data_IF_916393389181
#
_entry.id   IF_916393389181
#
_cell.length_a   1.000
_cell.length_b   1.000
_cell.length_c   1.000
_cell.angle_alpha   90.00
_cell.angle_beta   90.00
_cell.angle_gamma   90.00
#
_symmetry.space_group_name_H-M   'P 1'
#
loop_
_entity.id
_entity.type
_entity.pdbx_description
1 polymer ?
#
# COMPACT_ATOMS: atom_id res chain seq x y z
N UNK A 1 -33.42 0.60 54.77
CA UNK A 1 -34.83 0.05 54.07
C UNK A 1 -34.20 -0.06 52.12
N UNK A 2 -34.41 -1.39 52.09
CA UNK A 2 -34.50 -2.48 51.31
C UNK A 2 -35.38 -1.92 50.13
N UNK A 3 -34.38 -2.07 48.60
CA UNK A 3 -35.29 -2.47 47.65
C UNK A 3 -34.29 -3.02 46.70
N UNK A 4 -34.32 -4.65 46.58
CA UNK A 4 -33.71 -5.51 45.85
C UNK A 4 -34.58 -5.25 44.53
N UNK A 5 -34.34 -5.55 43.43
CA UNK A 5 -35.07 -5.52 42.19
C UNK A 5 -34.36 -6.75 41.23
N UNK A 6 -35.66 -8.01 41.08
CA UNK A 6 -35.08 -9.18 40.59
C UNK A 6 -34.85 -9.25 38.99
N UNK A 7 -33.63 -8.80 38.27
CA UNK A 7 -33.81 -8.63 36.76
C UNK A 7 -33.86 -10.27 36.38
N UNK A 8 -35.29 -10.72 36.05
CA UNK A 8 -35.15 -12.20 35.14
C UNK A 8 -34.33 -12.06 34.13
N UNK A 9 -33.19 -12.58 34.05
CA UNK A 9 -32.23 -13.19 33.03
C UNK A 9 -33.34 -14.83 32.34
N UNK A 10 -33.55 -13.56 31.11
CA UNK A 10 -34.23 -14.61 29.96
C UNK A 10 -33.07 -15.37 28.80
N UNK A 11 -32.88 -16.82 29.30
CA UNK A 11 -31.98 -17.64 28.53
C UNK A 11 -32.75 -17.71 27.31
N UNK A 12 -32.32 -16.85 25.95
CA UNK A 12 -32.62 -17.06 24.52
C UNK A 12 -32.37 -18.28 24.43
N UNK A 13 -33.24 -19.28 24.64
CA UNK A 13 -33.43 -20.96 23.55
C UNK A 13 -32.76 -20.20 22.32
N UNK A 14 -31.40 -21.00 22.09
CA UNK A 14 -30.67 -20.82 20.62
C UNK A 14 -31.42 -22.17 20.16
N UNK A 15 -32.05 -21.56 18.94
CA UNK A 15 -32.39 -22.46 17.64
C UNK A 15 -31.74 -22.88 17.00
N UNK A 16 -31.69 -24.13 17.63
CA UNK A 16 -30.63 -25.10 16.32
C UNK A 16 -31.30 -24.81 14.89
N UNK A 17 -30.07 -24.46 14.26
CA UNK A 17 -29.88 -24.13 12.74
C UNK A 17 -29.99 -25.55 12.12
N UNK A 18 -31.07 -25.42 10.82
CA UNK A 18 -31.67 -26.45 10.63
C UNK A 18 -30.38 -26.69 9.45
N UNK A 19 -30.08 -28.22 9.88
CA UNK A 19 -29.25 -28.93 8.69
C UNK A 19 -29.03 -28.10 6.86
N UNK A 20 -28.81 -27.16 6.72
CA UNK A 20 -28.66 -26.97 5.39
C UNK A 20 -27.73 -28.19 4.86
N UNK A 21 -27.85 -28.63 3.62
CA UNK A 21 -27.38 -29.53 3.53
C UNK A 21 -25.99 -29.11 2.87
N UNK A 22 -24.89 -28.85 3.45
CA UNK A 22 -23.29 -28.86 3.17
C UNK A 22 -23.31 -29.81 1.56
N UNK A 23 -23.47 -28.80 0.37
CA UNK A 23 -23.13 -28.84 -0.71
C UNK A 23 -21.76 -29.30 -0.49
N UNK A 24 -21.50 -30.79 -0.93
CA UNK A 24 -19.92 -31.25 -0.83
C UNK A 24 -19.03 -30.90 -2.39
N UNK A 25 -19.60 -29.85 -2.82
CA UNK A 25 -18.90 -28.98 -4.02
C UNK A 25 -17.33 -28.10 -3.14
N UNK A 26 -16.45 -28.98 -2.44
CA UNK A 26 -15.33 -28.50 -2.30
C UNK A 26 -14.72 -28.04 -3.66
N UNK A 27 -13.93 -26.73 -3.44
CA UNK A 27 -13.50 -26.21 -4.30
C UNK A 27 -13.07 -27.13 -5.59
N UNK A 28 -12.79 -26.65 -6.77
CA UNK A 28 -11.96 -27.13 -8.04
C UNK A 28 -10.71 -27.37 -7.97
N UNK A 29 -9.79 -28.93 -7.35
CA UNK A 29 -8.58 -28.73 -7.50
C UNK A 29 -7.54 -27.66 -8.47
N UNK A 30 -6.86 -27.19 -7.44
CA UNK A 30 -6.04 -26.37 -8.12
C UNK A 30 -5.19 -26.74 -8.91
N UNK A 31 -4.61 -26.57 -9.81
CA UNK A 31 -3.46 -27.04 -10.94
C UNK A 31 -2.55 -27.22 -10.23
N UNK A 32 -1.61 -27.72 -10.78
CA UNK A 32 -0.59 -27.76 -10.35
C UNK A 32 0.99 -26.77 -10.25
N UNK A 33 0.80 -26.12 -11.41
CA UNK A 33 1.19 -25.02 -11.58
C UNK A 33 0.66 -23.90 -10.87
N UNK A 34 -0.62 -23.92 -10.45
CA UNK A 34 -1.19 -22.82 -9.12
C UNK A 34 -0.59 -23.34 -7.88
N UNK A 35 -0.29 -24.11 -7.71
CA UNK A 35 0.29 -24.58 -6.17
C UNK A 35 1.70 -23.97 -6.54
N UNK A 36 2.73 -24.58 -7.02
CA UNK A 36 4.24 -23.48 -6.96
C UNK A 36 4.11 -22.38 -6.67
N UNK A 37 3.01 -21.93 -7.62
CA UNK A 37 2.90 -20.11 -7.82
C UNK A 37 2.51 -19.91 -5.99
N UNK A 38 1.55 -20.41 -5.06
CA UNK A 38 0.79 -20.65 -3.84
C UNK A 38 2.19 -20.67 -3.25
N UNK A 39 3.40 -21.25 -3.28
CA UNK A 39 4.42 -21.86 -2.59
C UNK A 39 5.22 -21.04 -2.62
N UNK A 40 5.49 -20.25 -3.55
CA UNK A 40 6.24 -18.89 -3.79
C UNK A 40 5.76 -17.63 -3.61
N UNK A 41 4.49 -17.43 -3.61
CA UNK A 41 3.66 -16.33 -2.71
C UNK A 41 4.02 -16.30 -1.30
N UNK A 42 4.01 -17.32 -0.69
CA UNK A 42 3.92 -18.08 0.69
C UNK A 42 5.32 -17.17 1.51
N UNK A 43 6.92 -18.01 0.23
CA UNK A 43 7.83 -17.50 0.86
C UNK A 43 7.86 -15.53 1.18
N UNK A 44 7.34 -15.58 -0.33
CA UNK A 44 7.57 -13.71 -0.57
C UNK A 44 7.03 -12.96 0.25
N UNK A 45 5.78 -13.70 1.27
CA UNK A 45 5.05 -12.96 1.89
C UNK A 45 5.64 -12.70 3.36
N UNK A 46 6.36 -13.86 3.40
CA UNK A 46 7.44 -14.07 4.74
C UNK A 46 8.08 -12.69 5.00
N UNK A 47 8.76 -12.42 3.56
CA UNK A 47 9.61 -11.66 3.59
C UNK A 47 9.23 -10.34 3.50
N UNK A 48 8.10 -9.72 2.73
CA UNK A 48 6.97 -8.76 3.22
C UNK A 48 7.20 -8.77 4.35
N UNK A 49 6.63 -9.25 5.34
CA UNK A 49 6.25 -9.50 6.71
C UNK A 49 7.67 -8.67 7.76
N UNK A 50 8.36 -9.19 6.87
CA UNK A 50 10.05 -8.54 8.05
C UNK A 50 9.89 -7.36 7.55
N UNK A 51 9.49 -6.73 5.93
CA UNK A 51 10.41 -5.33 5.32
C UNK A 51 9.08 -4.54 6.21
N UNK A 52 7.63 -5.31 6.29
CA UNK A 52 6.59 -4.00 7.18
C UNK A 52 6.70 -3.99 8.07
N UNK A 53 7.19 -4.69 8.73
CA UNK A 53 7.83 -4.13 10.60
C UNK A 53 7.95 -3.26 10.96
N UNK A 54 9.03 -2.89 9.69
CA UNK A 54 9.51 -1.62 9.65
C UNK A 54 8.28 -0.37 9.29
N UNK A 55 7.58 -0.58 8.76
CA UNK A 55 6.39 -0.04 8.27
C UNK A 55 5.63 0.50 9.70
N UNK A 56 5.44 -0.85 10.25
CA UNK A 56 4.55 -0.56 11.30
C UNK A 56 5.60 0.24 12.88
N UNK A 57 6.68 0.09 12.80
CA UNK A 57 7.84 0.85 13.90
C UNK A 57 7.45 2.70 13.63
N UNK A 58 7.62 2.89 12.18
CA UNK A 58 7.34 3.84 11.70
C UNK A 58 5.71 4.99 12.18
N UNK A 59 4.81 4.33 11.81
CA UNK A 59 3.49 4.72 12.90
C UNK A 59 3.90 4.77 14.91
N UNK A 60 4.73 3.88 15.10
CA UNK A 60 4.75 4.40 16.67
C UNK A 60 6.14 5.10 17.10
N UNK A 61 6.64 5.22 16.24
CA UNK A 61 7.82 6.73 16.36
C UNK A 61 7.19 7.65 15.70
N UNK A 62 5.97 8.16 15.44
CA UNK A 62 5.22 9.15 14.60
C UNK A 62 6.32 9.72 13.86
N UNK A 63 7.08 9.15 12.57
CA UNK A 63 8.02 9.97 11.61
C UNK A 63 6.57 9.75 10.59
N UNK A 64 5.34 9.80 10.14
CA UNK A 64 4.70 10.41 9.61
C UNK A 64 4.25 11.63 9.65
N UNK A 65 4.33 12.14 11.16
CA UNK A 65 4.39 13.67 11.43
C UNK A 65 5.59 14.63 10.66
N UNK A 66 6.76 13.81 11.01
CA UNK A 66 8.06 14.36 10.76
C UNK A 66 8.30 14.43 9.40
N UNK A 67 7.69 13.26 8.48
CA UNK A 67 7.52 13.42 7.22
C UNK A 67 7.01 14.43 6.54
N UNK A 68 5.64 14.78 7.30
CA UNK A 68 4.72 15.76 7.22
C UNK A 68 5.36 17.00 7.03
N UNK A 69 5.77 17.42 8.25
CA UNK A 69 6.41 18.83 8.47
C UNK A 69 7.83 18.79 7.56
N UNK A 70 8.69 17.74 7.25
CA UNK A 70 9.60 18.03 5.95
C UNK A 70 9.38 18.28 4.36
N UNK A 71 8.19 17.35 4.19
CA UNK A 71 8.02 17.47 2.99
C UNK A 71 7.95 18.46 2.33
N UNK A 72 7.03 19.22 2.62
CA UNK A 72 6.94 20.48 1.65
C UNK A 72 7.79 21.27 1.25
N UNK A 73 9.34 21.77 2.36
CA UNK A 73 10.48 21.99 1.99
C UNK A 73 11.11 21.26 0.59
N UNK A 74 11.14 20.01 0.37
CA UNK A 74 11.23 19.36 -0.46
C UNK A 74 10.23 19.79 -2.16
N UNK A 75 9.19 19.72 -1.82
CA UNK A 75 7.91 19.77 -2.86
C UNK A 75 7.79 20.91 -3.43
N UNK A 76 7.73 21.87 -2.36
CA UNK A 76 7.39 23.33 -2.87
C UNK A 76 8.37 23.86 -4.25
N UNK A 77 9.94 23.59 -3.51
CA UNK A 77 10.17 23.97 -4.96
C UNK A 77 10.07 23.67 -6.12
N UNK A 78 10.22 22.01 -5.87
CA UNK A 78 10.00 21.12 -6.87
C UNK A 78 8.59 21.73 -8.15
N UNK A 79 7.70 21.45 -7.38
CA UNK A 79 6.42 22.31 -7.83
C UNK A 79 6.69 23.64 -8.51
N UNK A 80 7.45 24.74 -7.95
CA UNK A 80 7.48 25.75 -8.62
C UNK A 80 8.37 25.34 -9.88
N UNK A 81 8.87 24.75 -10.06
CA UNK A 81 9.70 24.38 -10.92
C UNK A 81 9.28 23.81 -11.91
N UNK A 82 8.25 22.82 -11.74
CA UNK A 82 7.82 22.38 -12.81
C UNK A 82 6.61 23.04 -13.13
N UNK A 83 6.07 23.52 -12.96
CA UNK A 83 4.79 25.25 -13.33
C UNK A 83 5.75 26.11 -13.97
N UNK A 84 7.21 26.42 -14.05
CA UNK A 84 8.09 27.14 -14.46
C UNK A 84 8.66 26.67 -15.58
N UNK A 85 8.88 25.96 -15.61
CA UNK A 85 9.57 24.93 -16.79
C UNK A 85 8.19 24.78 -18.36
N UNK A 86 7.53 24.86 -18.34
CA UNK A 86 6.49 24.95 -19.44
C UNK A 86 6.59 26.53 -20.02
N UNK A 87 6.09 27.37 -18.64
CA UNK A 87 5.96 28.69 -18.86
C UNK A 87 7.54 29.32 -19.52
N UNK A 88 8.75 28.77 -19.41
CA UNK A 88 9.83 29.14 -20.11
C UNK A 88 9.24 28.94 -21.21
N UNK A 89 9.20 27.50 -21.31
CA UNK A 89 9.33 27.17 -23.13
C UNK A 89 8.15 28.15 -24.19
N UNK A 90 7.64 28.54 -23.63
CA UNK A 90 6.83 29.63 -23.76
C UNK A 90 7.13 30.68 -24.61
N UNK A 91 8.23 30.91 -24.08
CA UNK A 91 9.16 32.40 -24.39
C UNK A 91 8.86 33.36 -23.09
N UNK A 92 8.16 32.99 -22.13
CA UNK A 92 8.47 33.88 -20.94
C UNK A 92 10.20 34.09 -20.18
N UNK A 93 10.26 34.70 -19.62
CA UNK A 93 11.47 35.34 -18.64
C UNK A 93 11.99 34.04 -17.91
N UNK A 94 13.18 33.87 -17.28
CA UNK A 94 13.43 32.61 -16.02
C UNK A 94 12.37 33.36 -14.81
N UNK A 95 12.07 32.60 -13.83
CA UNK A 95 11.00 32.68 -12.47
C UNK A 95 10.14 33.91 -13.09
N UNK A 96 9.64 34.17 -13.83
CA UNK A 96 8.24 34.72 -14.14
C UNK A 96 7.22 34.40 -12.86
N UNK A 97 6.96 33.43 -12.76
CA UNK A 97 6.07 32.59 -11.24
C UNK A 97 6.46 33.25 -9.83
N UNK A 98 7.58 33.46 -9.74
CA UNK A 98 7.95 34.09 -8.51
C UNK A 98 8.46 35.33 -8.38
N UNK A 99 9.04 36.24 -9.88
CA UNK A 99 9.03 37.43 -9.79
C UNK A 99 7.43 38.03 -9.73
N UNK A 100 6.71 37.61 -10.05
CA UNK A 100 4.94 38.17 -10.06
C UNK A 100 4.15 37.56 -8.95
N UNK A 101 5.00 36.63 -7.92
CA UNK A 101 4.09 36.58 -6.31
C UNK A 101 5.18 36.52 -5.43
N UNK A 102 4.98 37.63 -5.38
CA UNK A 102 6.63 37.70 -3.83
C UNK A 102 6.22 36.83 -2.91
N UNK A 103 5.15 36.29 -2.70
CA UNK A 103 4.84 35.02 -1.38
C UNK A 103 5.86 34.33 -1.88
N UNK A 104 5.60 33.79 -3.13
CA UNK A 104 6.05 32.31 -3.68
C UNK A 104 7.26 32.42 -3.77
N UNK A 105 7.79 33.35 -3.74
CA UNK A 105 9.52 33.96 -3.90
C UNK A 105 9.97 33.70 -2.59
N UNK A 106 9.67 34.39 -1.46
CA UNK A 106 9.66 33.95 -0.08
C UNK A 106 9.21 32.65 0.77
N UNK A 107 8.80 31.61 0.07
CA UNK A 107 7.81 30.37 0.17
C UNK A 107 9.60 29.66 -0.10
N UNK A 108 9.70 30.07 -1.53
CA UNK A 108 11.09 29.03 -2.33
C UNK A 108 11.84 29.27 -1.57
N UNK A 109 12.58 30.58 -1.42
CA UNK A 109 13.83 31.21 -0.63
C UNK A 109 13.96 30.67 0.83
N UNK A 110 12.94 30.19 2.06
CA UNK A 110 12.78 29.57 2.68
C UNK A 110 13.36 28.24 2.64
N UNK A 111 12.32 27.68 1.95
CA UNK A 111 12.40 26.01 1.40
C UNK A 111 14.30 25.91 0.94
N UNK A 112 14.56 26.62 0.48
CA UNK A 112 16.11 26.44 -0.26
C UNK A 112 16.93 26.82 1.07
N UNK A 113 16.95 27.84 1.71
CA UNK A 113 17.71 28.04 2.90
C UNK A 113 17.61 26.76 4.25
N UNK A 114 16.26 25.87 4.10
CA UNK A 114 16.26 25.36 4.97
C UNK A 114 16.76 23.88 4.73
N UNK A 115 17.16 23.84 3.50
CA UNK A 115 17.91 22.54 2.51
C UNK A 115 19.07 22.92 2.70
N UNK A 116 19.43 23.48 2.40
CA UNK A 116 20.85 24.43 2.20
C UNK A 116 21.09 24.50 3.88
N UNK A 117 20.94 24.27 4.90
CA UNK A 117 21.00 24.50 6.51
C UNK A 117 21.17 22.69 6.40
N UNK A 118 20.20 22.14 5.96
CA UNK A 118 20.47 20.55 5.41
C UNK A 118 21.59 19.99 5.52
N UNK A 119 21.92 20.26 3.71
CA UNK A 119 22.88 19.96 3.81
C UNK A 119 23.94 20.28 4.08
N UNK A 120 24.71 21.21 4.41
CA UNK A 120 25.79 21.72 4.76
C UNK A 120 25.70 21.05 6.68
N UNK A 121 24.21 20.52 7.11
CA UNK A 121 24.67 19.88 8.66
C UNK A 121 25.43 18.66 8.06
N UNK A 122 25.00 17.78 7.17
CA UNK A 122 24.66 16.19 6.86
C UNK A 122 23.07 16.01 6.95
N UNK A 123 22.81 16.40 8.03
CA UNK A 123 21.22 16.16 8.24
C UNK A 123 20.67 15.29 6.80
N UNK A 124 21.02 16.02 5.84
CA UNK A 124 19.94 15.76 4.28
C UNK A 124 19.32 14.45 3.99
N UNK A 125 20.83 13.68 4.42
CA UNK A 125 20.79 11.98 4.14
C UNK A 125 19.73 11.50 4.93
N UNK A 126 19.69 11.70 6.05
CA UNK A 126 18.38 11.05 6.49
C UNK A 126 17.13 11.59 6.94
N UNK A 127 17.40 13.19 6.01
CA UNK A 127 16.10 13.21 5.46
C UNK A 127 15.30 12.97 4.84
N UNK A 128 16.25 12.63 3.41
CA UNK A 128 16.26 11.34 2.52
C UNK A 128 15.47 10.30 3.12
N UNK A 129 16.09 9.50 3.56
CA UNK A 129 16.09 8.12 3.88
C UNK A 129 14.99 8.49 4.67
N UNK A 130 14.26 9.03 5.73
CA UNK A 130 13.20 8.85 6.34
C UNK A 130 12.28 9.33 5.46
N UNK A 131 12.14 10.17 4.40
CA UNK A 131 11.55 10.30 3.12
C UNK A 131 11.13 9.12 2.19
N UNK A 132 12.36 8.58 2.14
CA UNK A 132 12.24 7.23 1.19
C UNK A 132 11.08 5.99 2.09
N UNK A 133 10.89 5.84 3.33
CA UNK A 133 10.44 5.13 4.16
C UNK A 133 9.15 5.36 3.51
N UNK A 134 8.14 6.17 3.51
CA UNK A 134 7.39 6.46 2.60
C UNK A 134 7.27 5.30 1.97
N UNK A 135 7.86 5.05 0.83
CA UNK A 135 7.90 4.31 -0.19
C UNK A 135 7.22 2.89 0.72
N UNK A 136 8.11 2.54 1.49
CA UNK A 136 7.27 0.84 2.11
C UNK A 136 6.46 0.89 3.02
N UNK A 137 5.82 1.97 3.40
CA UNK A 137 4.51 2.41 4.07
C UNK A 137 3.92 2.26 3.16
N UNK A 138 3.72 3.19 1.86
CA UNK A 138 2.85 2.80 0.97
C UNK A 138 2.37 1.50 0.22
N UNK A 139 3.79 0.45 0.31
CA UNK A 139 3.63 -0.69 -0.31
C UNK A 139 2.84 -1.68 0.82
N UNK A 140 3.28 -1.39 2.25
CA UNK A 140 2.15 -2.00 3.30
C UNK A 140 0.88 -1.85 3.10
N UNK A 141 0.86 -0.67 2.55
CA UNK A 141 -0.99 -0.14 2.65
C UNK A 141 -1.50 -1.10 1.31
N UNK A 142 -0.84 -0.55 0.36
CA UNK A 142 -1.35 -1.62 -0.83
C UNK A 142 -1.33 -2.84 -0.70
N UNK A 143 -0.60 -3.79 -0.16
CA UNK A 143 -0.69 -5.16 0.30
C UNK A 143 -1.53 -5.62 1.25
N UNK A 144 -2.15 -4.17 1.91
CA UNK A 144 -3.30 -4.11 2.91
C UNK A 144 -4.28 -4.04 2.01
N UNK A 145 -4.57 -3.28 1.10
CA UNK A 145 -5.63 -2.98 0.12
C UNK A 145 -6.44 -4.17 -0.81
N UNK A 146 -4.82 -5.08 -1.10
CA UNK A 146 -5.22 -6.51 -1.91
C UNK A 146 -5.59 -7.84 -0.93
N UNK A 147 -5.09 -7.33 -0.12
CA UNK A 147 -5.72 -8.61 1.27
C UNK A 147 -7.33 -8.15 1.43
N UNK A 148 -7.51 -7.10 1.61
CA UNK A 148 -9.09 -6.85 1.48
C UNK A 148 -9.77 -6.70 0.02
N UNK A 149 -8.96 -6.80 -1.00
CA UNK A 149 -9.83 -6.83 -2.26
C UNK A 149 -10.16 -8.36 -2.78
N UNK A 150 -8.99 -9.16 -2.14
CA UNK A 150 -9.35 -10.74 -2.05
C UNK A 150 -10.41 -11.24 -0.84
N UNK A 151 -10.57 -10.37 -0.33
CA UNK A 151 -11.85 -10.93 0.86
C UNK A 151 -13.51 -10.68 -0.02
N UNK A 152 -13.18 -9.36 -0.58
CA UNK A 152 -14.41 -8.58 -1.42
C UNK A 152 -13.95 -7.50 -2.11
N UNK A 153 -14.28 -7.44 -3.64
CA UNK A 153 -14.13 -6.64 -4.55
C UNK A 153 -14.97 -5.59 -4.28
N UNK A 154 -14.33 -4.35 -4.08
CA UNK A 154 -15.40 -3.32 -4.10
C UNK A 154 -14.74 -2.12 -4.70
N UNK A 155 -15.19 -1.31 -5.64
CA UNK A 155 -14.90 -0.14 -6.63
C UNK A 155 -14.11 0.57 -5.79
N UNK A 156 -13.86 1.31 -4.43
CA UNK A 156 -13.43 1.93 -3.65
C UNK A 156 -11.69 1.30 -3.23
N UNK A 157 -12.07 -0.33 -2.96
CA UNK A 157 -10.89 -0.93 -2.80
C UNK A 157 -9.93 -0.33 -4.01
N UNK A 158 -10.47 -0.80 -5.11
CA UNK A 158 -9.75 -0.52 -6.55
C UNK A 158 -9.18 0.66 -6.40
N UNK A 159 -10.35 1.68 -6.54
CA UNK A 159 -9.60 3.19 -6.14
C UNK A 159 -8.21 3.20 -5.77
N UNK A 160 -8.36 2.76 -4.04
CA UNK A 160 -7.69 2.92 -3.26
C UNK A 160 -6.15 2.56 -3.24
N UNK A 161 -6.07 1.46 -4.55
CA UNK A 161 -5.08 0.14 -4.59
C UNK A 161 -4.38 0.96 -6.16
N UNK A 162 -4.79 1.89 -6.68
CA UNK A 162 -3.88 2.82 -7.61
C UNK A 162 -4.34 3.53 -7.47
N UNK A 163 -4.50 4.19 -6.08
CA UNK A 163 -3.76 5.79 -6.12
C UNK A 163 -2.95 5.57 -5.21
N UNK A 164 -2.88 4.41 -4.61
CA UNK A 164 -1.58 3.47 -3.64
C UNK A 164 -0.71 3.61 -4.77
N UNK A 165 -0.52 3.03 -5.82
CA UNK A 165 0.30 2.84 -7.09
C UNK A 165 1.17 4.21 -7.31
N UNK A 166 -0.13 5.06 -7.81
CA UNK A 166 0.29 6.81 -7.99
C UNK A 166 1.32 7.34 -6.64
N UNK A 167 0.67 6.83 -5.56
CA UNK A 167 1.43 7.21 -4.27
C UNK A 167 3.24 6.65 -4.45
N UNK A 168 3.36 5.47 -4.34
CA UNK A 168 4.49 4.42 -4.91
C UNK A 168 5.70 5.56 -5.61
N UNK A 169 4.93 5.76 -7.20
CA UNK A 169 5.21 6.43 -8.25
C UNK A 169 6.00 7.43 -7.59
N UNK A 170 5.36 8.76 -7.08
CA UNK A 170 5.62 9.91 -6.27
C UNK A 170 6.06 9.61 -4.95
N UNK A 171 6.38 8.41 -4.77
CA UNK A 171 7.61 8.29 -3.66
C UNK A 171 8.90 7.67 -4.28
N UNK A 172 9.35 7.88 -5.35
CA UNK A 172 10.42 6.94 -5.94
C UNK A 172 11.29 8.36 -5.94
N UNK A 173 10.87 9.55 -5.72
CA UNK A 173 11.52 10.44 -6.04
C UNK A 173 12.32 11.00 -4.82
N UNK A 174 11.77 10.51 -3.65
CA UNK A 174 13.14 10.81 -2.29
C UNK A 174 14.22 9.29 -2.60
N UNK A 175 14.13 8.80 -3.53
CA UNK A 175 15.53 7.89 -3.78
C UNK A 175 16.92 8.47 -4.46
N UNK A 176 17.71 7.89 -3.50
CA UNK A 176 19.27 9.01 -4.57
C UNK A 176 19.36 8.20 -6.22
N UNK A 177 19.55 8.98 -7.07
CA UNK A 177 20.35 8.66 -8.26
C UNK A 177 19.48 7.46 -9.06
N UNK A 178 20.32 6.24 -9.32
CA UNK A 178 20.15 4.89 -10.16
C UNK A 178 18.73 4.88 -9.57
N UNK A 179 18.60 4.37 -8.06
CA UNK A 179 17.63 3.52 -7.46
C UNK A 179 16.11 4.10 -7.44
N UNK A 180 16.01 5.82 -7.97
CA UNK A 180 14.86 6.58 -8.22
C UNK A 180 14.50 6.03 -9.37
N UNK A 181 15.33 6.31 -10.23
CA UNK A 181 15.10 5.83 -11.66
C UNK A 181 14.53 4.50 -11.61
N UNK A 182 15.21 3.47 -11.12
CA UNK A 182 14.81 1.90 -11.43
C UNK A 182 13.71 1.46 -10.81
N UNK A 183 13.60 2.31 -9.75
CA UNK A 183 11.95 1.78 -8.97
C UNK A 183 11.25 2.64 -9.75
N UNK A 184 11.32 3.83 -10.20
CA UNK A 184 9.76 4.01 -11.34
C UNK A 184 9.60 3.04 -12.31
N UNK A 185 10.80 3.24 -12.96
CA UNK A 185 10.64 2.14 -14.05
C UNK A 185 9.68 0.64 -13.69
N UNK A 186 10.12 0.14 -12.48
CA UNK A 186 9.84 -0.84 -11.75
C UNK A 186 8.14 -0.64 -11.56
N UNK A 187 7.54 0.54 -11.05
CA UNK A 187 6.04 0.44 -10.77
C UNK A 187 5.52 0.43 -11.85
N UNK A 188 5.77 1.37 -13.25
CA UNK A 188 4.88 0.69 -14.79
C UNK A 188 4.77 -0.66 -14.71
N UNK A 189 5.41 -1.72 -15.03
CA UNK A 189 4.98 -3.36 -14.89
C UNK A 189 4.31 -3.83 -13.89
N UNK A 190 4.98 -2.97 -13.06
CA UNK A 190 3.68 -3.49 -11.78
C UNK A 190 2.21 -2.54 -11.68
N UNK A 191 1.99 -1.72 -12.28
CA UNK A 191 0.71 -1.10 -12.31
C UNK A 191 -0.02 -1.68 -13.59
N UNK A 192 0.66 -2.35 -14.28
CA UNK A 192 0.31 -3.32 -15.70
C UNK A 192 -0.20 -4.57 -15.01
N UNK A 193 0.56 -5.13 -14.13
CA UNK A 193 0.21 -6.65 -13.14
C UNK A 193 -0.85 -6.57 -12.71
N UNK A 194 -1.03 -5.05 -12.00
CA UNK A 194 -1.81 -5.28 -11.21
C UNK A 194 -3.60 -4.77 -11.31
N UNK A 195 -3.61 -4.45 -13.17
CA UNK A 195 -4.79 -4.47 -13.60
C UNK A 195 -5.33 -5.82 -14.03
N UNK A 196 -4.21 -6.38 -14.62
CA UNK A 196 -4.66 -7.67 -15.36
C UNK A 196 -5.42 -8.23 -13.89
N UNK A 197 -4.19 -8.32 -12.82
CA UNK A 197 -4.64 -8.79 -11.70
C UNK A 197 -6.43 -8.81 -11.08
N UNK A 198 -6.56 -7.51 -10.88
CA UNK A 198 -7.47 -6.91 -10.83
C UNK A 198 -8.93 -7.46 -11.39
N UNK A 199 -8.66 -7.21 -12.74
CA UNK A 199 -9.62 -8.22 -13.73
C UNK A 199 -9.48 -9.29 -13.61
N UNK A 200 -8.98 -10.54 -13.53
CA UNK A 200 -8.84 -11.93 -13.33
C UNK A 200 -9.03 -12.10 -11.83
N UNK A 201 -9.30 -11.33 -11.19
CA UNK A 201 -9.88 -11.68 -9.21
C UNK A 201 -11.48 -11.49 -9.60
N UNK A 202 -11.85 -10.35 -10.00
CA UNK A 202 -12.93 -10.39 -10.46
C UNK A 202 -13.96 -11.28 -11.41
N UNK A 203 -13.41 -11.56 -12.52
CA UNK A 203 -13.89 -13.13 -12.80
C UNK A 203 -14.01 -14.09 -12.10
N UNK A 204 -12.90 -14.31 -10.95
CA UNK A 204 -12.73 -15.92 -10.55
C UNK A 204 -13.83 -14.90 -9.39
N UNK A 205 -14.04 -14.16 -8.69
CA UNK A 205 -14.73 -13.88 -7.47
C UNK A 205 -16.14 -14.21 -8.13
N UNK A 206 -15.99 -13.25 -8.88
CA UNK A 206 -17.70 -13.77 -9.80
C UNK A 206 -18.42 -14.91 -9.82
N UNK A 207 -17.53 -16.31 -9.97
CA UNK A 207 -17.36 -17.22 -10.23
C UNK A 207 -17.45 -18.69 -8.89
N UNK A 208 -16.73 -18.10 -7.99
CA UNK A 208 -15.79 -18.95 -7.04
C UNK A 208 -16.12 -18.37 -5.51
N UNK A 209 -16.59 -17.11 -5.34
CA UNK A 209 -16.68 -16.66 -4.51
C UNK A 209 -14.64 -16.11 -3.98
N UNK A 210 -14.94 -15.59 -2.34
CA UNK A 210 -13.88 -15.14 -1.99
C UNK A 210 -12.57 -15.81 -2.22
N UNK A 211 -11.47 -15.15 -2.67
CA UNK A 211 -10.17 -15.62 -2.88
C UNK A 211 -9.25 -15.53 -1.94
N UNK A 212 -9.28 -16.67 -0.94
CA UNK A 212 -7.87 -17.12 0.29
C UNK A 212 -7.18 -17.80 -0.26
N UNK A 213 -6.11 -17.55 -0.71
CA UNK A 213 -4.83 -18.20 -1.18
C UNK A 213 -3.79 -18.70 -0.18
N UNK A 214 -4.05 -18.91 0.85
CA UNK A 214 -3.54 -19.11 2.35
C UNK A 214 -4.89 -20.30 2.82
N UNK A 215 -5.67 -19.99 2.56
CA UNK A 215 -6.88 -21.66 2.63
C UNK A 215 -6.26 -22.32 1.50
N UNK A 216 -5.97 -22.17 0.32
CA UNK A 216 -6.22 -23.17 -0.94
C UNK A 216 -5.33 -23.75 -0.39
N UNK A 217 -3.78 -23.17 0.09
CA UNK A 217 -2.78 -24.02 0.00
C UNK A 217 -2.23 -24.79 1.24
N UNK A 218 -3.26 -24.58 2.36
CA UNK A 218 -3.62 -25.24 3.61
C UNK A 218 -4.29 -26.19 3.20
N UNK A 219 -5.41 -26.45 2.41
CA UNK A 219 -6.19 -27.70 1.55
C UNK A 219 -5.59 -28.57 0.74
N UNK A 220 -4.74 -27.63 0.31
CA UNK A 220 -3.91 -29.05 -0.78
C UNK A 220 -2.66 -29.81 0.18
N UNK A 221 -1.98 -28.94 0.97
CA UNK A 221 -1.57 -29.47 2.06
C UNK A 221 -1.65 -30.72 2.80
N UNK A 222 -3.01 -30.61 3.31
CA UNK A 222 -3.74 -31.59 3.91
C UNK A 222 -4.22 -32.86 2.90
N UNK A 223 -5.00 -32.26 1.24
CA UNK A 223 -5.41 -33.54 0.61
C UNK A 223 -3.70 -34.47 0.43
N UNK A 224 -2.25 -33.34 0.20
CA UNK A 224 -1.08 -34.49 -0.27
C UNK A 224 -0.76 -35.25 1.31
N UNK A 225 -0.93 -34.91 2.39
CA UNK A 225 -0.77 -35.21 3.86
C UNK A 225 -1.55 -36.93 3.70
N UNK A 226 -2.78 -36.91 3.37
CA UNK A 226 -3.63 -37.93 2.95
C UNK A 226 -3.58 -38.74 1.86
N UNK A 227 -2.55 -38.74 1.14
CA UNK A 227 -2.46 -39.38 -0.41
C UNK A 227 -0.99 -40.33 0.42
N UNK A 228 -0.41 -39.62 0.72
CA UNK A 228 1.12 -40.35 1.50
C UNK A 228 0.80 -41.55 2.74
N UNK A 229 -0.17 -41.58 3.54
CA UNK A 229 -0.61 -42.23 4.60
C UNK A 229 -1.55 -43.56 3.88
N UNK A 230 -1.96 -43.59 2.45
CA UNK A 230 -2.14 -44.80 2.03
C UNK A 230 -0.96 -45.26 1.00
#
# INVERSE_FOLDING_TARGET
>A
MSKNKPSKKQRKKHKRTKNIPVLESGPPPVPPIGIELLKIRESLTKILDKLFSIAKWDKKLYLDKIRFAFSPFMLIPLIVSWIEAPIHKLGAAPHVLQSTFPIILKTVEICNTVMYWLQTSGYIQIVYLLLSMKFIQILYKHNKHDKQLQEKMTPSLICKMLFDLVLLYSATQYFPGVLATVSAWAILPFLVITLAYIASLGHYQKQKGSYDPDQMLKRERRREKKRHIK
#
